data_IF_530888501657
#
_entry.id   IF_530888501657
#
_cell.length_a   1.000
_cell.length_b   1.000
_cell.length_c   1.000
_cell.angle_alpha   90.00
_cell.angle_beta   90.00
_cell.angle_gamma   90.00
#
_symmetry.space_group_name_H-M   'P 1'
#
loop_
_entity.id
_entity.type
_entity.pdbx_description
1 polymer ?
#
# COMPACT_ATOMS: atom_id res chain seq x y z
N UNK A 1 -13.58 26.00 35.74
CA UNK A 1 -13.36 25.18 35.19
C UNK A 1 -11.39 25.07 34.70
N UNK A 2 -10.27 24.31 34.98
CA UNK A 2 -9.26 24.35 34.86
C UNK A 2 -8.68 22.95 33.93
N UNK A 3 -8.65 23.52 32.72
CA UNK A 3 -8.19 22.53 31.59
C UNK A 3 -6.35 22.55 31.33
N UNK A 4 -5.92 21.70 32.12
CA UNK A 4 -4.51 21.01 32.00
C UNK A 4 -4.01 20.50 30.77
N UNK A 5 -3.51 21.46 29.73
CA UNK A 5 -2.51 21.07 28.56
C UNK A 5 -1.25 21.15 29.06
N UNK A 6 -1.14 19.35 28.95
CA UNK A 6 0.61 18.79 28.79
C UNK A 6 1.42 18.89 27.93
N UNK A 7 1.93 19.75 27.66
CA UNK A 7 3.11 20.18 26.24
C UNK A 7 4.68 19.60 27.12
N UNK A 8 4.98 18.60 26.48
CA UNK A 8 5.82 17.78 26.78
C UNK A 8 6.73 18.21 25.51
N UNK A 9 8.26 18.85 25.41
CA UNK A 9 8.69 18.84 24.33
C UNK A 9 9.90 19.38 25.15
N UNK A 10 11.25 18.09 25.35
CA UNK A 10 12.01 19.08 26.02
C UNK A 10 13.13 17.50 25.93
N UNK A 11 13.98 17.02 24.84
CA UNK A 11 15.43 16.54 24.59
C UNK A 11 16.29 18.09 24.30
N UNK A 12 16.89 17.99 25.59
CA UNK A 12 18.36 19.17 25.27
C UNK A 12 19.29 18.24 24.80
N UNK A 13 20.05 18.63 23.26
CA UNK A 13 21.42 18.19 23.01
C UNK A 13 22.42 18.95 24.00
N UNK A 14 22.87 18.09 24.91
CA UNK A 14 23.95 18.55 25.81
C UNK A 14 24.97 18.06 24.93
N UNK A 15 26.06 18.52 24.23
CA UNK A 15 27.22 17.94 23.58
C UNK A 15 28.32 18.61 24.78
N UNK A 16 29.24 18.01 24.91
CA UNK A 16 29.59 18.07 26.17
C UNK A 16 30.94 17.09 26.56
N UNK A 17 32.33 16.96 25.80
CA UNK A 17 33.46 16.17 26.06
C UNK A 17 33.51 15.21 27.04
N UNK A 18 34.45 14.20 26.69
CA UNK A 18 34.66 12.80 26.97
C UNK A 18 35.86 13.00 28.47
N UNK A 19 35.07 12.07 29.15
CA UNK A 19 36.12 11.21 30.21
C UNK A 19 35.41 10.33 30.15
N UNK A 20 37.17 8.85 30.17
CA UNK A 20 36.75 7.59 30.04
C UNK A 20 35.84 6.76 31.51
N UNK A 21 35.06 6.36 31.18
CA UNK A 21 34.23 5.41 32.09
C UNK A 21 33.73 4.21 31.58
N UNK A 22 33.64 3.15 31.58
CA UNK A 22 33.88 1.88 30.42
C UNK A 22 31.98 2.33 30.25
N UNK A 23 31.77 2.37 28.91
CA UNK A 23 30.11 2.46 28.77
C UNK A 23 30.46 0.87 28.35
N UNK A 24 29.59 0.29 29.53
CA UNK A 24 29.08 -1.07 29.06
C UNK A 24 27.95 -0.57 27.66
N UNK A 25 28.37 -0.99 27.40
CA UNK A 25 27.23 -1.44 25.78
C UNK A 25 25.90 -1.76 26.44
N UNK A 26 24.97 -1.19 26.67
CA UNK A 26 23.96 -1.60 27.06
C UNK A 26 23.56 -2.45 26.49
N UNK A 27 23.33 -3.93 27.46
CA UNK A 27 23.06 -4.87 27.16
C UNK A 27 21.67 -4.89 26.35
N UNK A 28 21.87 -5.32 24.67
CA UNK A 28 20.75 -5.09 23.94
C UNK A 28 19.75 -6.44 24.01
N UNK A 29 19.15 -6.44 25.24
CA UNK A 29 18.62 -8.07 25.41
C UNK A 29 17.55 -7.74 26.82
N UNK A 30 16.56 -6.56 26.60
CA UNK A 30 15.40 -6.68 26.90
C UNK A 30 14.76 -5.24 25.81
N UNK A 31 14.46 -5.55 24.56
CA UNK A 31 13.08 -4.78 24.04
C UNK A 31 11.93 -5.02 24.60
N UNK A 32 11.31 -4.40 25.22
CA UNK A 32 10.05 -4.42 25.80
C UNK A 32 9.03 -4.77 24.63
N UNK A 33 8.39 -5.95 25.10
CA UNK A 33 7.44 -7.07 23.97
C UNK A 33 6.23 -5.65 23.80
N UNK A 34 6.28 -5.26 22.44
CA UNK A 34 5.24 -4.35 21.19
C UNK A 34 3.89 -4.48 22.40
N UNK A 35 3.01 -3.67 22.87
CA UNK A 35 1.71 -3.38 23.02
C UNK A 35 0.43 -4.29 22.71
N UNK A 36 -0.26 -4.78 22.48
CA UNK A 36 -1.40 -5.78 21.66
C UNK A 36 -1.44 -4.93 20.68
N UNK A 37 -1.98 -3.70 21.20
CA UNK A 37 -2.52 -2.49 20.73
C UNK A 37 -1.91 -1.95 19.23
N UNK A 38 -0.90 -2.18 19.38
CA UNK A 38 0.41 -1.72 18.73
C UNK A 38 0.55 -2.69 17.64
N UNK A 39 0.40 -3.99 17.96
CA UNK A 39 0.71 -5.39 16.93
C UNK A 39 -0.58 -4.92 16.18
N UNK A 40 -2.09 -5.48 16.58
CA UNK A 40 -3.28 -4.69 16.15
C UNK A 40 -3.62 -4.00 15.16
N UNK A 41 -2.64 -2.79 15.77
CA UNK A 41 -2.55 -1.51 14.53
C UNK A 41 -1.32 -1.71 13.40
N UNK A 42 -0.48 -2.23 13.43
CA UNK A 42 0.62 -3.16 12.40
C UNK A 42 -0.07 -4.12 11.60
N UNK A 43 -0.68 -4.66 12.03
CA UNK A 43 -1.38 -5.68 11.51
C UNK A 43 -2.75 -5.27 10.58
N UNK A 44 -3.48 -4.10 11.03
CA UNK A 44 -4.03 -3.38 10.19
C UNK A 44 -3.70 -2.68 9.30
N UNK A 45 -2.65 -2.01 9.42
CA UNK A 45 -1.66 -1.37 8.31
C UNK A 45 -1.10 -2.50 7.11
N UNK A 46 -0.49 -3.33 8.00
CA UNK A 46 0.00 -3.80 6.78
C UNK A 46 -1.23 -4.65 5.64
N UNK A 47 -2.44 -4.98 6.22
CA UNK A 47 -3.39 -5.28 5.56
C UNK A 47 -4.29 -4.21 4.37
N UNK A 48 -4.23 -3.44 5.14
CA UNK A 48 -4.77 -2.22 3.87
C UNK A 48 -3.26 -1.70 3.34
N UNK A 49 -2.01 -1.99 3.41
CA UNK A 49 -1.19 -1.24 2.04
C UNK A 49 -1.58 -3.04 1.70
N UNK A 50 -1.17 -3.98 2.06
CA UNK A 50 -1.33 -4.92 0.72
C UNK A 50 -2.64 -5.10 -0.14
N UNK A 51 -3.82 -4.48 0.43
CA UNK A 51 -4.91 -3.94 -0.02
C UNK A 51 -4.81 -3.02 -1.17
N UNK A 52 -4.05 -1.89 -1.10
CA UNK A 52 -3.46 -0.99 -1.96
C UNK A 52 -2.86 -1.55 -2.71
N UNK A 53 -2.03 -2.40 -2.53
CA UNK A 53 -0.72 -2.91 -3.53
C UNK A 53 -1.38 -3.69 -4.84
N UNK A 54 -2.65 -4.61 -4.13
CA UNK A 54 -3.47 -5.27 -4.69
C UNK A 54 -3.86 -4.92 -5.65
N UNK A 55 -4.81 -3.96 -5.44
CA UNK A 55 -5.97 -2.88 -6.04
C UNK A 55 -4.63 -2.35 -7.02
N UNK A 56 -3.53 -1.19 -6.63
CA UNK A 56 -3.22 -1.06 -7.91
C UNK A 56 -2.19 -1.73 -8.46
N UNK A 57 -1.58 -2.80 -8.60
CA UNK A 57 -1.15 -4.04 -9.04
C UNK A 57 -1.57 -4.88 -10.14
N UNK A 58 -3.05 -5.30 -9.71
CA UNK A 58 -3.91 -6.15 -10.25
C UNK A 58 -5.23 -5.75 -10.83
N UNK A 59 -6.14 -4.86 -10.00
CA UNK A 59 -7.34 -4.81 -10.16
C UNK A 59 -7.25 -3.47 -11.21
N UNK A 60 -6.72 -2.36 -10.58
CA UNK A 60 -6.58 -0.75 -11.39
C UNK A 60 -6.77 -1.26 -13.04
N UNK A 61 -6.98 -0.79 -14.05
CA UNK A 61 -7.13 -0.70 -14.91
C UNK A 61 -6.35 1.15 -15.79
N UNK A 62 -5.91 1.59 -15.22
CA UNK A 62 -4.93 3.06 -15.45
C UNK A 62 -3.62 2.93 -15.82
N UNK A 63 -3.18 3.34 -16.33
CA UNK A 63 -1.80 3.44 -16.47
C UNK A 63 -0.38 3.82 -15.66
N UNK A 64 0.52 4.35 -16.07
CA UNK A 64 1.34 4.58 -15.29
C UNK A 64 2.35 3.95 -14.24
N UNK A 65 3.41 4.29 -13.27
CA UNK A 65 4.01 3.72 -12.09
C UNK A 65 3.05 4.67 -11.06
N UNK A 66 3.10 4.13 -9.52
CA UNK A 66 2.59 4.27 -9.06
C UNK A 66 3.54 4.98 -7.50
N UNK A 67 3.27 5.60 -6.53
CA UNK A 67 4.02 5.75 -5.11
C UNK A 67 2.82 5.51 -4.44
N UNK A 68 3.01 4.56 -3.42
CA UNK A 68 1.91 4.74 -2.24
C UNK A 68 3.03 5.63 -1.48
N UNK A 69 1.81 6.57 -1.05
CA UNK A 69 1.94 7.19 0.06
C UNK A 69 1.50 7.32 1.40
N UNK A 70 0.41 6.14 1.42
CA UNK A 70 -0.05 5.77 2.92
C UNK A 70 -0.95 4.44 2.30
N UNK A 71 -1.58 4.00 3.33
CA UNK A 71 -1.70 3.00 3.54
C UNK A 71 -3.44 2.58 2.33
N UNK A 72 -3.56 4.36 2.34
CA UNK A 72 -5.04 4.47 1.44
C UNK A 72 -4.58 5.22 0.24
N UNK A 73 -3.66 5.44 -0.29
CA UNK A 73 -3.35 6.99 -0.91
C UNK A 73 -1.84 6.37 -1.65
N UNK A 74 -2.48 6.28 -3.15
CA UNK A 74 -1.52 6.46 -4.24
C UNK A 74 -1.34 7.55 -4.95
N UNK A 75 0.09 7.73 -5.23
CA UNK A 75 0.10 9.10 -6.80
C UNK A 75 0.82 8.27 -7.27
N UNK A 76 0.41 8.73 -8.74
CA UNK A 76 0.90 8.41 -10.10
C UNK A 76 0.91 9.46 -10.70
N UNK A 77 1.76 8.79 -12.29
CA UNK A 77 1.73 10.24 -13.15
C UNK A 77 -0.04 10.15 -14.27
N UNK A 78 -0.61 9.15 -13.81
CA UNK A 78 -2.01 8.71 -14.34
C UNK A 78 -3.20 9.54 -13.36
N UNK A 79 -2.73 10.42 -12.34
CA UNK A 79 -3.05 10.89 -11.14
C UNK A 79 -3.52 10.32 -10.02
N UNK A 80 -4.19 10.36 -9.27
CA UNK A 80 -4.22 10.01 -7.57
C UNK A 80 -5.47 8.46 -7.41
N UNK A 81 -5.03 7.69 -6.60
CA UNK A 81 -6.25 6.98 -6.35
C UNK A 81 -6.22 6.99 -5.03
N UNK A 82 -7.34 7.30 -4.33
CA UNK A 82 -7.47 7.02 -2.66
C UNK A 82 -8.50 5.81 -2.23
N UNK A 83 -8.49 5.32 -1.43
CA UNK A 83 -9.18 4.24 -0.38
C UNK A 83 -10.39 4.96 0.20
N UNK A 84 -11.21 4.87 0.53
CA UNK A 84 -11.96 5.10 1.36
C UNK A 84 -13.29 4.12 1.98
N UNK A 85 -12.63 3.29 2.88
CA UNK A 85 -13.06 2.09 3.39
C UNK A 85 -13.13 0.93 2.28
N UNK A 86 -14.19 0.58 1.65
CA UNK A 86 -14.18 -0.46 0.58
C UNK A 86 -14.63 0.19 -0.92
N UNK A 87 -14.48 1.79 -0.90
CA UNK A 87 -14.13 2.74 -1.70
C UNK A 87 -13.30 2.84 -2.41
N UNK A 88 -12.64 2.55 -3.87
CA UNK A 88 -11.40 3.60 -4.16
C UNK A 88 -11.40 4.16 -5.29
N UNK A 89 -11.08 5.50 -5.04
CA UNK A 89 -11.30 6.68 -6.01
C UNK A 89 -9.71 6.73 -7.14
N UNK A 90 -10.68 6.51 -8.66
CA UNK A 90 -9.16 6.94 -9.51
C UNK A 90 -10.04 7.69 -10.43
N UNK A 91 -8.98 8.15 -11.43
CA UNK A 91 -9.02 9.23 -12.28
C UNK A 91 -9.87 8.53 -13.50
N UNK A 92 -10.13 7.30 -13.81
CA UNK A 92 -11.04 6.54 -14.35
C UNK A 92 -12.11 6.10 -13.35
N UNK A 93 -13.31 6.68 -12.41
CA UNK A 93 -14.08 6.26 -11.75
C UNK A 93 -13.77 5.78 -10.03
N UNK A 94 -14.87 5.57 -9.38
CA UNK A 94 -15.05 4.61 -8.38
C UNK A 94 -15.12 3.01 -8.95
N UNK A 95 -14.12 2.42 -7.74
CA UNK A 95 -14.16 1.15 -7.78
C UNK A 95 -14.63 0.84 -6.87
N UNK A 96 -15.37 -0.41 -6.16
CA UNK A 96 -15.94 -0.80 -4.79
C UNK A 96 -15.95 -1.93 -4.32
N UNK A 97 -15.41 -2.20 -3.79
CA UNK A 97 -15.20 -3.37 -3.18
C UNK A 97 -15.97 -4.33 -2.58
N UNK A 98 -16.41 -5.58 -2.73
CA UNK A 98 -17.46 -6.54 -2.16
C UNK A 98 -16.81 -7.84 -1.52
N UNK A 99 -16.71 -8.00 -0.45
CA UNK A 99 -16.38 -8.97 -0.41
C UNK A 99 -14.54 -9.30 -1.20
N UNK A 100 -14.44 -10.22 -1.94
CA UNK A 100 -13.13 -10.71 -2.53
C UNK A 100 -13.76 -10.56 -4.50
N UNK A 101 -14.48 -9.42 -4.02
CA UNK A 101 -14.63 -9.25 -5.96
C UNK A 101 -14.40 -7.62 -5.86
N UNK A 102 -14.33 -7.26 -6.79
CA UNK A 102 -14.31 -5.44 -6.97
C UNK A 102 -14.79 -5.17 -8.42
N UNK A 103 -15.43 -4.31 -8.06
CA UNK A 103 -16.40 -3.73 -8.87
C UNK A 103 -15.97 -2.82 -9.95
N UNK A 104 -16.12 -2.19 -11.20
CA UNK A 104 -15.71 -1.75 -11.97
C UNK A 104 -16.34 -0.27 -11.88
N UNK A 105 -15.90 0.92 -12.18
CA UNK A 105 -16.30 1.86 -13.27
C UNK A 105 -17.42 1.21 -14.12
N UNK A 106 -16.93 0.54 -15.41
CA UNK A 106 -16.96 0.46 -16.27
C UNK A 106 -18.40 -0.88 -16.48
N UNK A 107 -19.10 -1.19 -15.23
CA UNK A 107 -19.54 -2.22 -15.00
C UNK A 107 -19.13 -3.83 -15.28
N UNK A 108 -17.60 -3.29 -15.55
CA UNK A 108 -16.90 -4.78 -14.92
C UNK A 108 -16.46 -5.31 -13.25
N UNK A 109 -15.95 -6.37 -13.31
CA UNK A 109 -15.75 -7.11 -12.55
C UNK A 109 -14.19 -7.73 -12.45
N UNK A 110 -13.63 -7.63 -11.34
CA UNK A 110 -12.21 -8.54 -10.92
C UNK A 110 -12.18 -9.20 -9.66
N UNK A 111 -12.72 -10.41 -9.64
CA UNK A 111 -12.51 -11.37 -8.54
C UNK A 111 -11.54 -11.47 -8.19
N UNK A 112 -10.50 -11.58 -6.32
CA UNK A 112 -9.62 -11.98 -5.95
C UNK A 112 -9.72 -13.55 -5.67
N UNK A 113 -9.30 -14.36 -5.86
CA UNK A 113 -9.35 -15.91 -5.18
C UNK A 113 -7.47 -16.20 -4.74
N UNK A 114 -7.36 -15.06 -3.66
CA UNK A 114 -6.27 -15.77 -3.07
C UNK A 114 -5.11 -15.32 -3.26
N UNK A 115 -4.99 -13.70 -4.34
CA UNK A 115 -3.98 -13.12 -5.01
C UNK A 115 -4.23 -13.97 -6.45
N UNK A 116 -5.06 -14.43 -7.13
CA UNK A 116 -5.10 -14.64 -8.05
C UNK A 116 -6.66 -13.42 -8.97
N UNK A 117 -6.39 -12.47 -9.39
CA UNK A 117 -6.88 -11.71 -10.11
C UNK A 117 -7.46 -11.54 -11.30
N UNK A 118 -9.04 -11.93 -11.57
CA UNK A 118 -9.45 -12.57 -12.36
C UNK A 118 -10.91 -11.45 -13.11
N UNK A 119 -10.50 -11.45 -14.18
CA UNK A 119 -11.89 -10.64 -15.03
C UNK A 119 -11.97 -10.88 -16.22
N UNK A 120 -13.34 -11.10 -17.22
CA UNK A 120 -13.65 -11.07 -18.38
C UNK A 120 -12.44 -10.69 -19.09
N UNK A 121 -11.52 -9.73 -19.28
CA UNK A 121 -10.74 -9.27 -19.99
C UNK A 121 -9.33 -9.68 -19.65
N UNK A 122 -8.72 -10.48 -18.92
CA UNK A 122 -7.19 -11.20 -18.17
C UNK A 122 -7.04 -11.53 -16.89
N UNK A 123 -6.50 -12.22 -16.40
CA UNK A 123 -5.43 -12.48 -15.21
C UNK A 123 -4.65 -12.02 -15.40
N UNK A 124 -4.16 -11.52 -13.73
CA UNK A 124 -3.24 -11.32 -12.92
C UNK A 124 -3.02 -12.20 -11.65
N UNK A 125 -1.67 -13.07 -11.04
CA UNK A 125 -1.67 -13.74 -10.40
C UNK A 125 -0.40 -12.84 -9.24
N UNK A 126 -0.51 -12.78 -7.92
CA UNK A 126 0.78 -12.51 -7.18
C UNK A 126 1.47 -13.68 -6.73
N UNK A 127 2.50 -13.04 -6.81
CA UNK A 127 3.72 -13.94 -6.42
C UNK A 127 4.67 -13.16 -5.63
N UNK A 128 4.34 -13.29 -4.19
CA UNK A 128 4.86 -12.03 -3.25
C UNK A 128 4.45 -10.49 -3.98
N UNK A 129 5.96 -9.64 -4.24
CA UNK A 129 5.73 -8.50 -4.27
C UNK A 129 5.39 -8.50 -5.85
N UNK A 130 5.57 -9.18 -6.93
CA UNK A 130 5.23 -9.23 -8.43
C UNK A 130 4.10 -9.90 -8.50
N UNK A 131 3.29 -8.84 -9.61
CA UNK A 131 1.95 -9.45 -10.31
C UNK A 131 2.21 -9.93 -11.61
N UNK A 132 1.96 -11.10 -12.06
CA UNK A 132 1.92 -11.31 -13.54
C UNK A 132 0.84 -11.79 -14.18
N UNK A 133 0.62 -11.75 -15.43
CA UNK A 133 -0.76 -11.84 -16.16
C UNK A 133 -0.79 -11.62 -17.82
N UNK A 134 -1.92 -11.80 -18.07
CA UNK A 134 -1.94 -11.52 -19.54
C UNK A 134 -1.91 -10.13 -19.64
N UNK A 135 -2.28 -9.30 -18.64
CA UNK A 135 -1.65 -7.76 -19.44
C UNK A 135 -0.49 -7.03 -18.91
N UNK A 136 -0.10 -8.02 -18.65
CA UNK A 136 1.96 -7.64 -18.09
C UNK A 136 2.31 -7.72 -16.83
N UNK A 137 2.81 -7.26 -16.29
CA UNK A 137 3.58 -7.17 -14.89
C UNK A 137 3.24 -6.38 -14.07
N UNK A 138 3.81 -5.91 -12.75
CA UNK A 138 3.70 -5.16 -11.93
C UNK A 138 4.71 -5.83 -10.97
N UNK A 139 5.57 -4.91 -10.33
CA UNK A 139 6.48 -5.52 -9.21
C UNK A 139 6.27 -4.16 -7.75
N UNK A 140 5.99 -4.91 -6.74
CA UNK A 140 6.39 -3.45 -5.95
C UNK A 140 7.59 -3.73 -5.22
N UNK A 141 8.44 -2.11 -5.08
CA UNK A 141 9.24 -2.01 -4.34
C UNK A 141 9.49 -1.11 -3.88
N UNK A 142 9.36 -1.48 -2.07
CA UNK A 142 9.05 -0.43 -1.00
C UNK A 142 7.53 0.54 -1.53
N UNK A 143 7.69 1.48 -1.46
CA UNK A 143 6.35 2.40 -1.31
C UNK A 143 6.09 2.59 -3.18
N UNK A 144 7.07 1.98 -3.97
CA UNK A 144 6.70 2.26 -5.27
C UNK A 144 6.05 1.17 -5.86
N UNK A 145 5.17 0.87 -7.20
CA UNK A 145 4.49 0.23 -7.61
C UNK A 145 4.82 0.54 -9.07
N UNK A 146 5.79 -0.32 -9.68
CA UNK A 146 5.92 -0.47 -11.07
C UNK A 146 5.43 -1.30 -11.97
N UNK A 147 4.93 -1.00 -13.03
CA UNK A 147 4.06 -1.43 -13.90
C UNK A 147 3.97 -1.77 -15.08
N UNK A 148 4.18 -2.66 -15.65
CA UNK A 148 4.45 -2.94 -17.29
C UNK A 148 3.44 -3.30 -17.87
N UNK A 149 1.99 -2.98 -17.80
CA UNK A 149 1.24 -2.80 -18.47
C UNK A 149 1.06 -2.83 -20.41
N UNK A 150 0.39 -3.97 -20.74
CA UNK A 150 0.60 -3.79 -22.03
C UNK A 150 -1.15 -3.62 -22.66
N UNK A 151 -1.01 -2.06 -23.34
CA UNK A 151 -1.89 -1.61 -23.50
C UNK A 151 -2.39 -3.04 -24.52
N UNK A 152 -3.79 -3.16 -24.74
CA UNK A 152 -4.38 -4.12 -25.88
C UNK A 152 -4.31 -3.65 -27.20
N UNK A 153 -3.77 -4.79 -28.03
CA UNK A 153 -3.54 -4.35 -29.40
C UNK A 153 -5.66 -3.88 -29.77
N UNK A 154 -5.50 -2.69 -29.89
CA UNK A 154 -7.05 -2.16 -30.94
C UNK A 154 -7.45 -3.30 -31.84
N UNK A 155 -8.73 -3.89 -31.55
CA UNK A 155 -9.35 -4.81 -32.52
C UNK A 155 -9.42 -3.90 -33.94
N UNK A 156 -8.81 -2.70 -34.06
CA UNK A 156 -9.16 -1.31 -34.70
C UNK A 156 -8.12 -1.68 -36.31
N UNK A 157 -6.84 -2.12 -36.45
CA UNK A 157 -5.98 -2.18 -37.05
C UNK A 157 -5.94 -3.11 -38.09
N UNK A 158 -6.94 -3.14 -39.08
CA UNK A 158 -6.26 -3.48 -40.45
C UNK A 158 -7.17 -2.52 -41.42
#
# INVERSE_FOLDING_TARGET
>A
MKIKIYFWFLILVAGGAGLGRGEEEPDLLDQPEKPEWQKVWEARKARETREMEDFVGAVYRGNGDFVLVDEGTAVGAGGAIVRAGDTFLTPQGAYVKAGDSYLRPDGGAVVDAGGSFVSWDGTMVRAGDVYVGTRGTSVVAGATILRNFREKPGWGSR
#
